data_IF_580285406167
#
_entry.id   IF_580285406167
#
_cell.length_a   1.000
_cell.length_b   1.000
_cell.length_c   1.000
_cell.angle_alpha   90.00
_cell.angle_beta   90.00
_cell.angle_gamma   90.00
#
_symmetry.space_group_name_H-M   'P 1'
#
loop_
_entity.id
_entity.type
_entity.pdbx_description
1 polymer ?
#
# COMPACT_ATOMS: atom_id res chain seq x y z
N UNK A 1 15.39 10.27 19.42
CA UNK A 1 15.53 9.82 17.53
C UNK A 1 14.27 10.35 16.67
N UNK A 2 14.43 10.01 15.38
CA UNK A 2 13.24 10.67 15.01
C UNK A 2 12.72 9.23 14.34
N UNK A 3 11.43 8.74 14.52
CA UNK A 3 11.01 7.67 14.46
C UNK A 3 10.59 7.77 12.82
N UNK A 4 11.56 7.10 12.05
CA UNK A 4 11.23 6.61 10.74
C UNK A 4 10.52 5.70 10.39
N UNK A 5 9.25 6.10 10.06
CA UNK A 5 8.28 5.24 9.72
C UNK A 5 8.52 4.49 8.58
N UNK A 6 8.14 3.43 8.55
CA UNK A 6 8.41 2.01 7.90
C UNK A 6 8.23 2.57 6.52
N UNK A 7 7.12 3.44 6.31
CA UNK A 7 6.38 4.53 5.06
C UNK A 7 7.16 5.16 4.59
N UNK A 8 8.56 6.14 4.80
CA UNK A 8 9.38 6.83 4.28
C UNK A 8 10.40 6.07 3.81
N UNK A 9 10.41 4.81 4.19
CA UNK A 9 11.83 3.92 3.63
C UNK A 9 11.13 3.26 2.06
N UNK A 10 9.84 3.12 1.92
CA UNK A 10 9.04 2.23 1.19
C UNK A 10 8.74 2.94 0.24
N UNK A 11 9.31 2.45 -1.34
CA UNK A 11 8.70 3.05 -2.76
C UNK A 11 8.25 2.19 -3.32
N UNK A 12 7.09 2.38 -4.31
CA UNK A 12 6.52 1.71 -5.06
C UNK A 12 7.22 1.97 -6.85
N UNK A 13 7.79 0.82 -7.25
CA UNK A 13 8.93 0.66 -8.90
C UNK A 13 7.86 0.63 -9.66
N UNK A 14 7.10 1.00 -10.81
CA UNK A 14 6.03 0.99 -11.84
C UNK A 14 7.09 0.47 -13.26
N UNK A 15 6.07 -0.38 -14.06
CA UNK A 15 6.89 -0.66 -15.01
C UNK A 15 7.66 -1.71 -15.39
N UNK A 16 7.95 -2.10 -14.25
CA UNK A 16 8.50 -3.77 -14.38
C UNK A 16 8.14 -4.71 -15.21
N UNK A 17 9.25 -5.31 -16.14
CA UNK A 17 8.66 -6.01 -17.03
C UNK A 17 8.76 -7.61 -16.26
N UNK A 18 8.46 -7.93 -17.04
CA UNK A 18 8.66 -9.94 -16.93
C UNK A 18 9.67 -10.38 -16.59
N UNK A 19 10.83 -10.03 -17.64
CA UNK A 19 12.37 -9.94 -17.19
C UNK A 19 13.53 -9.76 -16.41
N UNK A 20 12.41 -8.58 -15.42
CA UNK A 20 13.03 -7.77 -14.55
C UNK A 20 12.71 -8.67 -13.14
N UNK A 21 13.21 -9.37 -12.63
CA UNK A 21 13.12 -10.19 -11.13
C UNK A 21 13.40 -9.43 -9.88
N UNK A 22 13.25 -9.85 -8.91
CA UNK A 22 13.22 -9.27 -7.55
C UNK A 22 14.67 -9.03 -7.30
N UNK A 23 15.18 -10.24 -7.78
CA UNK A 23 17.20 -9.53 -7.72
C UNK A 23 17.98 -8.86 -8.18
N UNK A 24 17.54 -9.29 -9.67
CA UNK A 24 17.56 -7.58 -10.39
C UNK A 24 17.40 -6.52 -10.21
N UNK A 25 15.99 -6.40 -9.85
CA UNK A 25 15.70 -4.75 -9.12
C UNK A 25 16.33 -5.02 -7.84
N UNK A 26 16.48 -5.50 -6.55
CA UNK A 26 17.62 -5.40 -5.82
C UNK A 26 18.94 -4.47 -5.89
N UNK A 27 19.70 -5.42 -6.53
CA UNK A 27 21.23 -4.71 -7.54
C UNK A 27 20.52 -3.88 -7.48
N UNK A 28 19.70 -3.21 -8.55
CA UNK A 28 19.79 -1.44 -9.02
C UNK A 28 19.81 -0.80 -7.81
N UNK A 29 18.56 -1.50 -7.02
CA UNK A 29 18.13 -0.48 -6.05
C UNK A 29 19.34 -0.14 -4.80
N UNK A 30 19.92 -1.43 -4.77
CA UNK A 30 21.39 -1.29 -3.28
C UNK A 30 22.36 -0.37 -4.44
N UNK A 31 22.74 -0.50 -6.07
CA UNK A 31 23.08 0.59 -6.26
C UNK A 31 23.49 1.99 -6.06
N UNK A 32 24.28 2.93 -5.98
CA UNK A 32 24.51 4.22 -5.59
C UNK A 32 23.95 5.21 -6.99
N UNK A 33 24.49 4.25 -8.04
CA UNK A 33 23.57 4.75 -9.53
C UNK A 33 21.94 4.77 -9.45
N UNK A 34 21.64 3.96 -9.00
CA UNK A 34 19.92 4.66 -8.62
C UNK A 34 19.42 5.46 -7.84
N UNK A 35 20.61 5.97 -6.77
CA UNK A 35 20.71 7.00 -5.40
C UNK A 35 20.32 5.80 -4.42
N UNK A 36 20.14 4.64 -4.63
CA UNK A 36 19.59 4.07 -3.17
C UNK A 36 20.52 3.53 -2.84
N UNK A 37 20.25 2.30 -1.64
CA UNK A 37 21.39 1.73 -0.72
C UNK A 37 20.82 0.37 0.18
N UNK A 38 21.22 -0.20 1.44
CA UNK A 38 20.63 -1.17 1.76
C UNK A 38 19.31 -1.19 1.66
N UNK A 39 19.08 -2.68 1.24
CA UNK A 39 17.99 -2.90 0.76
C UNK A 39 17.26 -3.80 2.10
N UNK A 40 16.20 -3.98 2.66
CA UNK A 40 15.36 -4.56 3.63
C UNK A 40 14.88 -5.87 3.02
N UNK A 41 13.95 -5.60 1.76
CA UNK A 41 13.20 -6.23 1.33
C UNK A 41 12.64 -5.53 -0.37
N UNK A 42 12.91 -6.84 -1.57
CA UNK A 42 11.84 -6.01 -2.59
C UNK A 42 10.61 -7.61 -3.09
N UNK A 43 9.59 -6.99 -3.39
CA UNK A 43 8.54 -7.84 -3.72
C UNK A 43 8.23 -7.29 -4.98
N UNK A 44 7.74 -8.37 -5.50
CA UNK A 44 7.58 -7.87 -6.95
C UNK A 44 5.89 -8.42 -7.22
N UNK A 45 5.15 -7.71 -7.78
CA UNK A 45 3.82 -7.63 -8.24
C UNK A 45 3.12 -7.56 -9.39
N UNK A 46 4.02 -8.45 -10.57
CA UNK A 46 3.26 -8.09 -11.73
C UNK A 46 4.46 -7.05 -12.11
N UNK A 47 3.62 -6.24 -13.02
CA UNK A 47 4.39 -5.00 -13.61
C UNK A 47 4.98 -3.97 -12.70
N UNK A 48 4.33 -4.16 -11.18
CA UNK A 48 4.88 -3.54 -9.87
C UNK A 48 5.59 -4.23 -9.12
N UNK A 49 6.68 -3.44 -8.49
CA UNK A 49 7.61 -3.70 -7.18
C UNK A 49 7.35 -2.97 -6.38
N UNK A 50 7.56 -3.69 -5.13
CA UNK A 50 7.84 -2.62 -3.80
C UNK A 50 9.34 -2.99 -3.11
N UNK A 51 9.34 -1.68 -3.10
CA UNK A 51 11.16 -1.95 -2.52
C UNK A 51 11.14 -1.18 -1.03
N UNK A 52 11.62 -1.88 0.01
CA UNK A 52 12.02 -1.05 1.25
C UNK A 52 13.87 -1.22 1.66
N UNK A 53 13.53 -0.26 1.76
CA UNK A 53 15.05 0.51 2.28
C UNK A 53 15.49 0.28 3.82
N UNK A 54 16.90 0.06 3.93
CA UNK A 54 17.02 0.36 5.23
C UNK A 54 16.66 1.98 6.19
N UNK A 55 17.31 2.57 5.07
CA UNK A 55 17.02 4.17 5.46
C UNK A 55 16.25 4.95 4.95
N UNK A 56 15.88 5.91 5.21
CA UNK A 56 14.60 6.63 4.93
C UNK A 56 15.22 7.60 3.65
N UNK A 57 17.12 7.93 3.95
CA UNK A 57 17.01 8.56 3.76
C UNK A 57 17.31 8.22 1.61
N UNK A 58 17.96 6.83 1.45
CA UNK A 58 17.91 6.46 0.72
C UNK A 58 16.50 6.20 -0.94
N UNK A 59 15.95 6.04 0.75
CA UNK A 59 14.19 5.89 -0.51
C UNK A 59 14.00 7.06 -0.87
N UNK A 60 14.19 8.40 -0.39
CA UNK A 60 14.42 9.85 -0.62
C UNK A 60 14.93 10.45 -2.19
N UNK A 61 16.23 9.65 -1.45
CA UNK A 61 16.85 9.77 -3.04
C UNK A 61 16.59 8.88 -4.65
N UNK A 62 16.58 7.83 -4.20
CA UNK A 62 15.70 7.56 -5.50
C UNK A 62 14.29 8.05 -5.65
N UNK A 63 13.85 8.76 -5.11
CA UNK A 63 12.58 9.72 -5.35
C UNK A 63 13.18 10.44 -5.83
N UNK A 64 14.01 11.29 -5.34
CA UNK A 64 14.06 12.21 -6.03
C UNK A 64 15.07 12.27 -7.23
N UNK A 65 15.32 10.67 -7.96
CA UNK A 65 15.76 11.08 -9.25
C UNK A 65 14.43 10.41 -10.05
N UNK A 66 13.95 11.28 -11.26
CA UNK A 66 13.20 11.14 -12.32
C UNK A 66 13.05 10.16 -12.95
N UNK A 67 14.44 9.90 -13.12
CA UNK A 67 15.02 8.22 -14.46
C UNK A 67 15.29 7.32 -13.62
N UNK A 68 14.94 6.19 -13.79
CA UNK A 68 15.17 4.68 -13.18
C UNK A 68 15.51 4.14 -14.92
N UNK A 69 16.14 3.70 -15.29
CA UNK A 69 16.27 2.74 -16.57
C UNK A 69 17.23 1.63 -16.12
N UNK A 70 16.60 0.41 -15.82
CA UNK A 70 17.28 -1.05 -15.96
C UNK A 70 16.75 -1.39 -16.90
N UNK A 71 18.41 -2.44 -17.65
CA UNK A 71 18.20 -3.33 -19.16
C UNK A 71 17.40 -2.26 -20.20
N UNK A 72 17.66 -1.43 -20.26
CA UNK A 72 16.91 -0.35 -21.25
C UNK A 72 15.89 -0.43 -21.27
N UNK A 73 14.87 -0.70 -20.00
CA UNK A 73 13.56 -0.68 -19.60
C UNK A 73 13.76 0.77 -18.58
N UNK A 74 12.76 1.54 -18.71
CA UNK A 74 12.14 2.79 -18.47
C UNK A 74 11.54 2.74 -16.79
N UNK A 75 12.02 2.65 -15.31
CA UNK A 75 10.64 1.95 -14.78
C UNK A 75 10.82 3.35 -14.30
N UNK A 76 9.38 3.05 -13.64
CA UNK A 76 8.87 4.59 -12.51
C UNK A 76 8.95 4.45 -11.29
N UNK A 77 9.65 5.24 -10.22
CA UNK A 77 9.37 5.09 -8.97
C UNK A 77 8.56 6.34 -8.33
N UNK A 78 7.60 5.89 -7.30
CA UNK A 78 7.27 6.99 -6.27
C UNK A 78 6.69 6.46 -5.26
N UNK A 79 6.61 7.32 -4.28
CA UNK A 79 6.44 6.43 -2.95
C UNK A 79 5.55 5.91 -3.37
N UNK A 80 5.98 4.65 -2.10
CA UNK A 80 4.58 3.70 -2.15
C UNK A 80 3.48 4.10 -1.32
N UNK A 81 1.88 4.23 -2.31
CA UNK A 81 0.39 4.08 -1.53
C UNK A 81 0.40 3.54 -0.35
N UNK A 82 0.80 4.36 0.73
CA UNK A 82 0.06 3.96 2.03
C UNK A 82 -1.00 3.50 2.11
N UNK A 83 -0.98 2.03 2.04
CA UNK A 83 -2.63 1.26 2.41
C UNK A 83 -2.77 2.65 3.82
N UNK A 84 -3.50 2.92 3.15
CA UNK A 84 -4.26 4.75 4.13
C UNK A 84 -4.73 3.55 5.11
N UNK A 85 -4.22 3.14 6.34
CA UNK A 85 -4.73 2.68 7.60
C UNK A 85 -5.92 3.19 8.46
N UNK A 86 -6.14 4.48 8.19
CA UNK A 86 -7.23 5.08 8.50
C UNK A 86 -8.77 4.91 7.50
N UNK A 87 -8.07 4.25 6.38
CA UNK A 87 -9.52 3.93 5.08
C UNK A 87 -9.47 2.95 4.97
N UNK A 88 -10.34 2.08 4.96
CA UNK A 88 -10.71 1.12 4.60
C UNK A 88 -11.76 0.69 3.36
N UNK A 89 -11.91 -0.03 2.43
CA UNK A 89 -13.31 -0.55 1.52
C UNK A 89 -13.83 -1.10 1.38
N UNK A 90 -14.75 -0.92 1.83
CA UNK A 90 -15.93 -2.27 1.82
C UNK A 90 -16.40 -2.44 0.56
N UNK A 91 -16.41 -3.41 -0.17
CA UNK A 91 -16.84 -3.88 -1.08
C UNK A 91 -17.95 -4.90 -1.50
N UNK A 92 -19.20 -4.90 -2.69
CA UNK A 92 -20.34 -5.56 -2.44
C UNK A 92 -21.46 -5.70 -1.93
N UNK A 93 -21.30 -4.75 -0.83
CA UNK A 93 -22.60 -4.46 -0.42
C UNK A 93 -23.67 -3.92 -1.13
N UNK A 94 -24.88 -4.64 -0.94
CA UNK A 94 -26.18 -4.75 -1.96
C UNK A 94 -26.78 -3.36 -1.70
N UNK A 95 -27.34 -2.32 -2.74
CA UNK A 95 -27.92 -1.13 -2.07
C UNK A 95 -29.56 -1.34 -1.51
N UNK A 96 -29.41 -2.75 -1.62
CA UNK A 96 -30.97 -2.57 -0.44
C UNK A 96 -30.47 -2.92 0.99
N UNK A 97 -29.41 -3.00 1.30
CA UNK A 97 -28.22 -3.10 2.90
C UNK A 97 -28.95 -1.93 3.40
N UNK A 98 -29.75 -1.81 4.65
CA UNK A 98 -29.60 -0.19 5.44
C UNK A 98 -28.33 -0.04 6.04
N UNK A 99 -28.29 1.36 6.20
CA UNK A 99 -26.90 1.77 6.53
C UNK A 99 -26.73 1.38 8.24
N UNK A 100 -27.45 0.76 9.19
CA UNK A 100 -28.01 0.12 10.47
C UNK A 100 -27.06 -0.84 10.39
N UNK A 101 -27.32 -1.79 9.30
CA UNK A 101 -26.89 -3.44 9.32
C UNK A 101 -25.50 -2.88 8.38
N UNK A 102 -24.87 -2.50 7.79
CA UNK A 102 -23.61 -2.01 7.67
C UNK A 102 -22.86 -1.78 9.18
N UNK A 103 -23.22 -0.72 9.59
CA UNK A 103 -22.64 -0.01 10.87
C UNK A 103 -22.34 -1.37 11.92
N UNK A 104 -23.44 -2.09 12.21
CA UNK A 104 -23.47 -3.29 13.07
C UNK A 104 -22.72 -4.42 12.13
N UNK A 105 -22.52 -4.70 11.32
CA UNK A 105 -21.25 -5.39 10.67
C UNK A 105 -19.89 -5.21 11.27
N UNK A 106 -19.51 -3.70 10.52
CA UNK A 106 -18.88 -2.81 10.54
C UNK A 106 -17.54 -3.06 11.77
N UNK A 107 -18.74 -2.78 13.17
CA UNK A 107 -18.50 -2.83 14.26
C UNK A 107 -18.27 -4.38 14.99
N UNK A 108 -18.78 -5.19 14.61
CA UNK A 108 -18.36 -6.71 14.55
C UNK A 108 -17.69 -7.30 14.17
N UNK A 109 -17.69 -6.73 12.76
CA UNK A 109 -15.86 -7.17 12.25
C UNK A 109 -14.94 -6.35 12.67
N UNK A 110 -14.95 -5.45 13.28
CA UNK A 110 -13.49 -4.43 13.35
C UNK A 110 -13.35 -4.40 15.11
N UNK A 111 -14.49 -4.62 15.73
CA UNK A 111 -14.06 -4.54 17.38
C UNK A 111 -14.58 -3.07 18.02
N UNK A 112 -15.35 -2.08 16.87
CA UNK A 112 -15.33 -0.72 17.24
C UNK A 112 -16.62 -0.15 17.76
N UNK A 113 -16.05 1.36 18.21
CA UNK A 113 -17.57 1.74 18.27
C UNK A 113 -17.88 2.55 17.67
N UNK A 114 -18.96 3.35 17.18
CA UNK A 114 -19.74 4.29 17.19
C UNK A 114 -18.75 5.37 16.36
N UNK A 115 -17.82 5.63 17.73
CA UNK A 115 -17.25 7.39 17.88
C UNK A 115 -15.66 7.07 16.94
N UNK A 116 -15.11 6.18 16.65
CA UNK A 116 -13.96 5.56 15.88
C UNK A 116 -14.15 5.33 14.27
N UNK A 117 -15.13 5.24 13.91
CA UNK A 117 -15.32 5.15 12.30
C UNK A 117 -16.25 5.89 12.08
N UNK A 118 -15.99 6.23 10.56
CA UNK A 118 -17.21 7.25 9.85
C UNK A 118 -17.60 6.58 8.53
N UNK A 119 -18.64 6.41 8.31
CA UNK A 119 -19.40 5.83 7.07
C UNK A 119 -19.59 6.42 5.57
N UNK A 120 -18.50 6.78 4.44
CA UNK A 120 -19.06 7.60 3.64
C UNK A 120 -19.48 6.65 2.19
N UNK A 121 -20.92 6.13 1.94
CA UNK A 121 -21.49 5.26 0.64
C UNK A 121 -20.74 6.42 -0.67
N UNK A 122 -20.10 5.75 -1.21
CA UNK A 122 -19.77 5.88 -3.34
C UNK A 122 -20.68 6.10 -4.23
N UNK A 123 -20.87 7.18 -4.81
CA UNK A 123 -22.24 7.13 -5.66
C UNK A 123 -21.64 6.53 -6.77
N UNK A 124 -22.21 5.03 -7.01
CA UNK A 124 -21.95 4.26 -7.85
C UNK A 124 -21.69 2.74 -8.17
N UNK A 125 -22.44 2.38 -6.78
CA UNK A 125 -23.14 0.73 -6.80
C UNK A 125 -22.00 0.58 -5.86
N UNK A 126 -22.38 -0.23 -4.42
CA UNK A 126 -21.44 -1.69 -3.60
C UNK A 126 -20.49 -1.09 -3.30
N UNK A 127 -20.16 0.05 -3.09
CA UNK A 127 -18.72 0.63 -2.45
C UNK A 127 -18.89 1.42 -0.88
N UNK A 128 -18.50 1.46 0.08
CA UNK A 128 -18.59 2.35 0.87
C UNK A 128 -17.20 2.42 1.94
N UNK A 129 -17.22 3.80 1.86
CA UNK A 129 -15.25 3.92 2.50
C UNK A 129 -15.79 3.98 3.93
N UNK A 130 -14.51 3.53 4.94
CA UNK A 130 -14.55 3.98 6.35
C UNK A 130 -13.78 4.45 6.52
N UNK A 131 -14.10 5.26 7.40
CA UNK A 131 -12.80 6.14 7.82
C UNK A 131 -12.54 5.91 9.28
N UNK A 132 -11.40 5.52 9.98
CA UNK A 132 -11.56 5.51 10.96
C UNK A 132 -10.56 6.49 11.63
N UNK A 133 -11.35 6.17 12.76
CA UNK A 133 -10.41 7.62 13.74
C UNK A 133 -8.90 7.35 14.60
N UNK A 134 -8.72 5.96 14.30
CA UNK A 134 -7.36 5.41 14.43
C UNK A 134 -6.78 4.65 13.39
N UNK A 135 -5.45 4.27 13.65
CA UNK A 135 -5.04 3.59 12.37
C UNK A 135 -5.03 2.02 12.88
N UNK A 136 -5.45 1.10 11.51
CA UNK A 136 -5.62 -0.15 11.78
C UNK A 136 -4.07 -1.27 11.81
N UNK A 137 -3.59 -1.69 12.92
CA UNK A 137 -2.84 -2.52 13.10
C UNK A 137 -3.04 -3.85 12.87
N UNK A 138 -1.81 -4.32 11.49
CA UNK A 138 -1.71 -5.04 10.75
C UNK A 138 -2.49 -7.19 11.62
N UNK A 139 -2.95 -6.77 12.63
CA UNK A 139 -3.18 -8.11 13.03
C UNK A 139 -4.48 -8.67 12.83
N UNK A 140 -5.21 -7.82 11.66
CA UNK A 140 -6.43 -8.57 11.48
C UNK A 140 -6.58 -8.89 10.58
N UNK A 141 -6.95 -10.59 10.16
CA UNK A 141 -6.82 -11.26 8.62
C UNK A 141 -8.54 -10.66 8.44
N UNK A 142 -8.63 -9.94 7.37
CA UNK A 142 -9.41 -9.53 6.47
C UNK A 142 -9.86 -11.06 5.55
N UNK A 143 -10.82 -11.77 6.34
CA UNK A 143 -10.83 -12.74 5.61
C UNK A 143 -11.45 -12.11 3.87
N UNK A 144 -10.71 -12.40 3.49
CA UNK A 144 -10.73 -12.75 2.01
C UNK A 144 -11.83 -13.57 1.45
N UNK A 145 -13.01 -13.13 1.67
CA UNK A 145 -14.34 -13.85 1.20
C UNK A 145 -14.13 -13.54 -0.68
N UNK A 146 -13.17 -15.03 -0.91
CA UNK A 146 -13.04 -14.98 -2.21
C UNK A 146 -14.53 -16.09 -2.49
N UNK A 147 -15.98 -15.42 -2.80
CA UNK A 147 -17.16 -16.38 -3.24
C UNK A 147 -16.79 -16.63 -4.66
N UNK A 148 -16.22 -18.27 -4.93
CA UNK A 148 -16.60 -18.71 -5.54
C UNK A 148 -17.80 -19.13 -6.54
#
# INVERSE_FOLDING_TARGET
MPVESPEDRTVEVLGVAEALDEELLSLYFENKRSGGGPLVSVEKRGNRAIVVFEQAEAAAEVLSKQHHVLNNIQLNVRKAATKDQHRLLLRGINPSTSTEMIELYVENMMGLNVTDYTLCPLPGRDFILIHLSRPFSKGLLIPCFSKT
#
